data_IF_243516130665
#
_entry.id   IF_243516130665
#
_cell.length_a   1.000
_cell.length_b   1.000
_cell.length_c   1.000
_cell.angle_alpha   90.00
_cell.angle_beta   90.00
_cell.angle_gamma   90.00
#
_symmetry.space_group_name_H-M   'P 1'
#
loop_
_entity.id
_entity.type
_entity.pdbx_description
1 polymer ?
#
# COMPACT_ATOMS: atom_id res chain seq x y z
N UNK A 1 20.44 -14.55 7.02
CA UNK A 1 19.65 -13.63 8.02
C UNK A 1 19.39 -14.67 8.96
N UNK A 2 18.48 -15.80 8.77
CA UNK A 2 17.52 -16.59 9.70
C UNK A 2 19.17 -17.22 10.61
N UNK A 3 19.94 -17.74 9.33
CA UNK A 3 20.97 -18.75 9.99
C UNK A 3 21.89 -17.71 11.24
N UNK A 4 21.57 -16.81 10.98
CA UNK A 4 22.42 -16.07 12.00
C UNK A 4 21.95 -15.55 13.37
N UNK A 5 20.45 -15.41 13.04
CA UNK A 5 19.44 -15.35 14.12
C UNK A 5 19.51 -16.14 14.88
N UNK A 6 19.53 -17.32 14.43
CA UNK A 6 19.47 -18.55 14.83
C UNK A 6 21.07 -18.89 15.73
N UNK A 7 22.20 -18.52 15.11
CA UNK A 7 23.25 -18.50 15.99
C UNK A 7 23.76 -17.81 17.33
N UNK A 8 23.11 -16.22 17.56
CA UNK A 8 22.71 -15.30 18.18
C UNK A 8 21.80 -16.36 19.41
N UNK A 9 20.92 -17.07 18.87
CA UNK A 9 19.98 -17.71 20.13
C UNK A 9 20.66 -18.88 20.66
N UNK A 10 21.42 -19.20 20.11
CA UNK A 10 22.42 -20.12 21.04
C UNK A 10 23.27 -19.84 22.56
N UNK A 11 23.44 -18.31 22.51
CA UNK A 11 24.04 -17.62 23.29
C UNK A 11 22.81 -17.19 24.40
N UNK A 12 21.85 -17.55 24.38
CA UNK A 12 20.76 -17.38 24.99
C UNK A 12 20.29 -18.70 25.44
N UNK A 13 19.54 -18.48 27.38
CA UNK A 13 19.17 -19.26 27.38
C UNK A 13 18.28 -20.49 26.93
N UNK A 14 17.78 -21.48 27.37
CA UNK A 14 17.07 -22.72 26.52
C UNK A 14 15.83 -22.26 26.39
N UNK A 15 15.26 -21.05 26.80
CA UNK A 15 13.43 -20.62 26.62
C UNK A 15 13.70 -20.39 25.21
N UNK A 16 14.44 -19.51 24.98
CA UNK A 16 14.97 -18.36 24.23
C UNK A 16 15.72 -19.46 22.64
N UNK A 17 16.10 -21.14 22.63
CA UNK A 17 16.86 -21.14 21.71
C UNK A 17 16.10 -22.24 20.45
N UNK A 18 14.81 -21.43 20.33
CA UNK A 18 13.42 -22.12 19.59
C UNK A 18 13.18 -21.36 18.48
N UNK A 19 13.10 -22.14 17.40
CA UNK A 19 12.10 -21.22 16.53
C UNK A 19 10.80 -20.44 16.57
N UNK A 20 10.34 -21.48 17.43
CA UNK A 20 8.72 -20.75 18.39
C UNK A 20 9.28 -19.71 18.75
N UNK A 21 10.13 -19.26 19.85
CA UNK A 21 11.28 -18.06 20.53
C UNK A 21 11.65 -16.76 19.25
N UNK A 22 12.17 -17.82 18.75
CA UNK A 22 12.54 -16.88 17.70
C UNK A 22 11.31 -16.39 16.99
N UNK A 23 10.46 -16.90 16.13
CA UNK A 23 9.43 -16.24 15.49
C UNK A 23 8.43 -15.09 16.39
N UNK A 24 8.22 -15.33 17.67
CA UNK A 24 7.29 -14.40 18.52
C UNK A 24 8.28 -13.32 18.90
N UNK A 25 9.55 -13.39 18.48
CA UNK A 25 10.35 -12.13 19.25
C UNK A 25 10.86 -11.54 17.42
N UNK A 26 10.28 -11.49 16.41
CA UNK A 26 10.75 -11.15 15.20
C UNK A 26 8.42 -10.45 15.59
N UNK A 27 7.61 -11.11 15.57
CA UNK A 27 6.70 -10.43 15.65
C UNK A 27 6.47 -9.55 16.68
N UNK A 28 6.76 -9.87 17.66
CA UNK A 28 6.91 -8.76 18.80
C UNK A 28 7.46 -6.89 18.48
N UNK A 29 8.97 -7.64 17.96
CA UNK A 29 9.55 -6.25 17.33
C UNK A 29 9.10 -5.18 16.51
N UNK A 30 7.83 -6.31 15.57
CA UNK A 30 7.28 -5.80 14.41
C UNK A 30 5.94 -5.27 14.84
N UNK A 31 5.04 -5.90 16.02
CA UNK A 31 3.76 -5.56 16.27
C UNK A 31 3.69 -3.43 16.21
N UNK A 32 4.55 -3.05 16.13
CA UNK A 32 4.52 -1.18 16.24
C UNK A 32 4.55 -1.07 14.85
N UNK A 33 5.32 -1.55 14.30
CA UNK A 33 4.94 -1.53 12.45
C UNK A 33 3.84 -1.07 11.66
N UNK A 34 3.35 -0.04 11.28
CA UNK A 34 1.76 -0.62 10.29
C UNK A 34 1.43 -1.47 9.37
N UNK A 35 3.08 -1.54 8.61
CA UNK A 35 3.37 -2.84 7.59
C UNK A 35 3.10 -3.57 7.98
N UNK A 36 3.36 -4.02 9.13
CA UNK A 36 3.38 -5.56 9.71
C UNK A 36 2.03 -6.04 10.03
N UNK A 37 1.14 -5.33 9.97
CA UNK A 37 -0.40 -5.53 9.97
C UNK A 37 -1.03 -5.96 8.65
N UNK A 38 -0.10 -6.00 7.15
CA UNK A 38 -0.46 -6.08 6.34
C UNK A 38 0.36 -7.77 5.98
N UNK A 39 1.77 -7.84 6.72
CA UNK A 39 2.14 -9.18 6.64
C UNK A 39 1.72 -10.17 7.51
N UNK A 40 1.10 -9.83 8.70
CA UNK A 40 0.24 -10.58 9.74
C UNK A 40 -0.96 -11.47 8.78
N UNK A 41 -1.72 -10.91 7.93
CA UNK A 41 -2.57 -11.27 6.96
C UNK A 41 -2.10 -13.07 6.25
N UNK A 42 -0.68 -12.77 6.50
CA UNK A 42 -0.42 -13.74 5.09
C UNK A 42 0.06 -15.57 6.19
N UNK A 43 -0.35 -16.13 5.82
CA UNK A 43 0.58 -17.32 7.36
C UNK A 43 1.67 -17.75 6.59
N UNK A 44 2.35 -18.21 7.83
CA UNK A 44 3.74 -17.91 7.62
C UNK A 44 4.30 -19.44 8.32
N UNK A 45 4.43 -20.42 7.80
CA UNK A 45 4.78 -21.82 8.95
C UNK A 45 6.33 -22.21 9.12
N UNK A 46 6.78 -21.37 8.23
CA UNK A 46 8.92 -21.30 8.59
C UNK A 46 8.84 -19.47 8.69
N UNK A 47 10.06 -19.04 9.45
CA UNK A 47 10.69 -17.83 9.66
C UNK A 47 10.62 -17.01 8.22
N UNK A 48 11.76 -18.13 7.37
CA UNK A 48 11.96 -17.38 6.52
C UNK A 48 10.89 -17.04 5.24
N UNK A 49 9.58 -17.51 5.48
CA UNK A 49 8.43 -16.97 4.69
C UNK A 49 7.75 -15.80 5.54
N UNK A 50 7.69 -15.80 6.83
CA UNK A 50 7.53 -14.52 8.13
C UNK A 50 8.27 -13.69 7.90
N UNK A 51 9.51 -13.56 7.23
CA UNK A 51 10.80 -12.78 7.15
C UNK A 51 10.16 -12.31 5.43
N UNK A 52 9.83 -12.72 4.69
CA UNK A 52 9.78 -12.58 3.10
C UNK A 52 8.20 -11.64 3.28
N UNK A 53 7.41 -11.97 3.96
CA UNK A 53 6.16 -11.30 4.09
C UNK A 53 6.02 -9.94 4.34
N UNK A 54 6.84 -10.03 5.53
CA UNK A 54 6.97 -8.42 6.39
C UNK A 54 7.91 -7.44 5.39
N UNK A 55 9.18 -8.21 4.44
CA UNK A 55 9.84 -7.17 3.56
C UNK A 55 8.79 -6.89 2.65
N UNK A 56 7.93 -7.48 2.01
CA UNK A 56 6.86 -7.43 0.89
C UNK A 56 6.00 -6.35 1.29
N UNK A 57 5.64 -6.64 2.55
CA UNK A 57 4.49 -5.63 3.00
C UNK A 57 5.26 -4.13 3.54
N UNK A 58 6.00 -4.39 3.66
CA UNK A 58 7.20 -2.82 4.08
C UNK A 58 7.29 -2.39 2.39
N UNK A 59 7.44 -3.07 1.38
CA UNK A 59 7.83 -2.52 0.03
C UNK A 59 6.77 -1.94 -0.30
N UNK A 60 5.08 -2.52 -0.16
CA UNK A 60 3.86 -2.33 -0.50
C UNK A 60 3.35 -1.23 0.26
N UNK A 61 3.51 -1.21 1.80
CA UNK A 61 2.94 0.20 2.73
C UNK A 61 3.87 1.43 1.96
N UNK A 62 4.74 1.55 1.18
CA UNK A 62 5.16 2.88 0.91
C UNK A 62 4.27 3.20 -0.01
N UNK A 63 3.82 2.06 -1.19
CA UNK A 63 3.61 1.88 -2.52
C UNK A 63 1.60 3.15 -2.07
N UNK A 64 1.30 2.05 -0.66
CA UNK A 64 -0.23 2.32 -0.47
C UNK A 64 0.10 3.83 0.36
N UNK A 65 1.19 4.41 1.24
CA UNK A 65 0.80 5.50 1.99
C UNK A 65 1.38 6.97 0.53
N UNK A 66 2.00 6.63 -0.81
CA UNK A 66 1.48 6.93 -1.68
C UNK A 66 0.21 7.33 -2.74
N UNK A 67 -0.15 6.34 -2.63
CA UNK A 67 -1.86 6.79 -3.03
C UNK A 67 -2.74 6.99 -1.81
N UNK A 68 -2.66 7.01 -0.88
CA UNK A 68 -3.76 7.66 -0.15
C UNK A 68 -3.23 9.05 0.28
N UNK A 69 -1.94 9.96 -0.77
CA UNK A 69 -2.15 11.37 -0.87
C UNK A 69 -2.62 11.90 -2.09
N UNK A 70 -3.49 11.04 -2.63
CA UNK A 70 -4.33 11.53 -4.02
C UNK A 70 -5.15 11.71 -3.14
N UNK A 71 -5.23 13.23 -3.31
CA UNK A 71 -6.28 14.40 -2.98
C UNK A 71 -7.90 13.78 -3.54
N UNK A 72 -9.25 13.97 -3.04
CA UNK A 72 -10.39 13.42 -3.51
C UNK A 72 -10.18 14.49 -4.93
N UNK A 73 -10.93 13.50 -5.67
CA UNK A 73 -11.13 14.42 -7.38
C UNK A 73 -12.40 14.92 -7.26
N UNK A 74 -13.09 15.52 -6.36
CA UNK A 74 -14.03 16.62 -6.45
C UNK A 74 -14.03 18.28 -6.78
N UNK A 75 -12.77 18.90 -7.81
CA UNK A 75 -12.78 19.54 -8.84
C UNK A 75 -12.19 19.52 -9.90
N UNK A 76 -13.13 18.34 -10.96
CA UNK A 76 -12.78 18.76 -12.33
C UNK A 76 -14.23 18.79 -12.76
N UNK A 77 -14.82 19.44 -12.41
CA UNK A 77 -16.39 19.95 -12.65
C UNK A 77 -17.06 21.70 -12.42
N UNK A 78 -15.76 22.24 -13.06
CA UNK A 78 -16.35 24.15 -13.55
C UNK A 78 -15.47 25.07 -14.93
N UNK A 79 -14.59 24.26 -15.67
CA UNK A 79 -13.77 24.36 -16.51
C UNK A 79 -13.73 24.01 -17.98
N UNK A 80 -14.96 23.07 -18.06
CA UNK A 80 -15.20 22.37 -20.06
C UNK A 80 -16.60 22.70 -20.34
N UNK A 81 -17.19 23.88 -19.70
CA UNK A 81 -18.66 24.27 -20.31
C UNK A 81 -18.31 25.24 -21.01
N UNK A 82 -17.35 26.28 -20.57
CA UNK A 82 -17.59 27.79 -21.56
C UNK A 82 -16.92 27.60 -23.02
N UNK A 83 -16.02 26.51 -23.35
CA UNK A 83 -15.91 26.22 -24.86
C UNK A 83 -16.47 25.60 -26.09
N UNK A 84 -17.93 25.47 -25.64
CA UNK A 84 -18.68 24.74 -26.85
C UNK A 84 -19.98 25.68 -27.20
N UNK A 85 -19.85 27.09 -26.95
CA UNK A 85 -20.40 27.86 -27.42
C UNK A 85 -20.18 28.99 -28.55
N UNK A 86 -19.15 28.51 -28.36
CA UNK A 86 -18.16 29.59 -29.72
C UNK A 86 -18.39 29.06 -31.10
N UNK A 87 -18.35 27.78 -31.53
CA UNK A 87 -17.83 27.49 -32.65
C UNK A 87 -19.19 26.74 -33.58
N UNK A 88 -20.31 27.47 -33.30
CA UNK A 88 -21.67 26.89 -34.30
C UNK A 88 -21.76 28.58 -35.48
N UNK A 89 -21.34 28.29 -36.89
CA UNK A 89 -21.39 29.23 -37.77
C UNK A 89 -23.04 30.03 -38.12
N UNK A 90 -23.51 30.58 -37.86
CA UNK A 90 -24.75 31.34 -38.42
C UNK A 90 -25.28 31.02 -39.40
N UNK A 91 -26.13 29.78 -39.53
CA UNK A 91 -26.77 29.95 -40.33
C UNK A 91 -27.90 30.57 -40.81
N UNK A 92 -27.81 31.24 -42.11
CA UNK A 92 -28.98 32.25 -42.16
C UNK A 92 -30.53 31.47 -42.57
N UNK A 93 -30.88 32.60 -41.34
CA UNK A 93 -32.32 31.85 -41.75
C UNK A 93 -33.12 32.67 -42.86
N UNK A 94 -34.10 31.54 -43.68
CA UNK A 94 -35.00 32.02 -44.56
C UNK A 94 -35.89 32.01 -43.70
N UNK A 95 -36.34 33.43 -44.00
CA UNK A 95 -37.50 34.15 -44.22
C UNK A 95 -38.62 33.86 -45.22
N UNK A 96 -39.64 33.07 -44.90
CA UNK A 96 -40.75 33.15 -45.70
C UNK A 96 -42.19 34.56 -45.39
N UNK A 97 -42.40 34.83 -46.29
CA UNK A 97 -43.24 36.14 -46.07
C UNK A 97 -44.63 35.22 -46.40
N UNK A 98 -45.98 35.75 -46.20
CA UNK A 98 -47.05 35.13 -46.09
C UNK A 98 -48.13 35.12 -47.42
#
# INVERSE_FOLDING_TARGET
MVEHLRQIQRGLDQEYQSDSALRNKIINACNNVAAFSLAALQPATAITSLINNIHVAIENSEIIARADKIEPIDQIDKSSEEEINSTLPNLPQIHFTP
#
